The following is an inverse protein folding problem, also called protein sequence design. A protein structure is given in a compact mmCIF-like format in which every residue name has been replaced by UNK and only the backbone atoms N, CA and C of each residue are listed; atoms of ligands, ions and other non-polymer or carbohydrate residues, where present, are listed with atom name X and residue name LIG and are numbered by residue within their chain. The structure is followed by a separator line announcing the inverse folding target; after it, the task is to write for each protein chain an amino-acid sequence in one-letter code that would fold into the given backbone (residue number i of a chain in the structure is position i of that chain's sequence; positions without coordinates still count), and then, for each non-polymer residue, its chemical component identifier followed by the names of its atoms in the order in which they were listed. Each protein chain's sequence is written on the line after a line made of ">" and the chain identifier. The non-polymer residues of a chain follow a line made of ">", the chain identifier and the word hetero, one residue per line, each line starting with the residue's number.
data_IF_823895333374
#
_entry.id   IF_823895333374
#
_cell.length_a   1.000
_cell.length_b   1.000
_cell.length_c   1.000
_cell.angle_alpha   90.00
_cell.angle_beta   90.00
_cell.angle_gamma   90.00
#
_symmetry.space_group_name_H-M   'P 1'
#
loop_
_entity.id
_entity.type
_entity.pdbx_description
1 polymer ?
#
# COMPACT_ATOMS: atom_id res chain seq x y z
N UNK A 1 -15.56 13.09 -0.58
CA UNK A 1 -14.03 12.62 -0.17
C UNK A 1 -13.88 11.20 0.12
N UNK A 2 -14.17 10.45 1.68
CA UNK A 2 -13.68 9.26 1.72
C UNK A 2 -15.17 8.48 1.07
N UNK A 3 -15.48 7.95 0.21
CA UNK A 3 -16.89 7.39 -0.21
C UNK A 3 -16.59 5.61 -0.04
N UNK A 4 -17.45 5.21 -0.08
CA UNK A 4 -17.31 3.65 0.30
C UNK A 4 -16.81 3.06 -1.29
N UNK A 5 -16.74 3.99 -2.31
CA UNK A 5 -16.02 3.27 -3.48
C UNK A 5 -14.60 3.60 -3.41
N UNK A 6 -13.90 4.83 -2.82
CA UNK A 6 -12.56 5.13 -2.72
C UNK A 6 -11.93 4.38 -1.37
N UNK A 7 -12.91 3.97 -0.10
CA UNK A 7 -12.41 2.87 0.67
C UNK A 7 -12.43 1.95 -0.03
N UNK A 8 -13.24 1.16 -0.36
CA UNK A 8 -12.89 -0.12 -1.55
C UNK A 8 -12.34 -0.22 -2.65
N UNK A 9 -11.49 0.60 -3.46
CA UNK A 9 -10.41 0.98 -4.13
C UNK A 9 -9.50 1.10 -3.55
N UNK A 10 -8.96 1.99 -2.22
CA UNK A 10 -8.01 1.92 -1.29
C UNK A 10 -7.65 0.38 -0.45
N UNK A 11 -8.46 -0.20 -0.07
CA UNK A 11 -8.43 -1.61 0.87
C UNK A 11 -7.57 -2.61 -0.34
N UNK A 12 -8.63 -2.48 -1.66
CA UNK A 12 -8.03 -3.31 -2.62
C UNK A 12 -6.59 -3.14 -3.25
N UNK A 13 -5.91 -1.98 -3.20
CA UNK A 13 -4.48 -1.35 -3.39
C UNK A 13 -4.02 -1.85 -2.62
N UNK A 14 -3.88 -1.68 -1.45
CA UNK A 14 -3.17 -1.98 -0.05
C UNK A 14 -3.45 -3.50 -0.08
N UNK A 15 -4.16 -4.16 -0.53
CA UNK A 15 -3.71 -6.14 -0.22
C UNK A 15 -3.47 -6.47 -1.44
N UNK A 16 -3.31 -5.29 -2.85
CA UNK A 16 -2.25 -5.75 -3.61
C UNK A 16 -1.54 -5.58 -3.94
N UNK A 17 -0.76 -4.34 -2.63
CA UNK A 17 0.52 -4.12 -2.13
C UNK A 17 1.17 -5.25 -1.34
N UNK A 18 0.38 -5.37 -0.57
CA UNK A 18 0.35 -6.90 0.58
C UNK A 18 1.37 -8.20 -0.22
N UNK A 19 0.16 -8.44 -1.02
CA UNK A 19 0.19 -9.55 -2.20
C UNK A 19 1.90 -9.74 -2.56
N UNK A 20 2.31 -8.83 -3.53
CA UNK A 20 3.11 -8.49 -4.33
C UNK A 20 4.32 -8.05 -3.39
N UNK A 21 4.55 -7.50 -2.24
CA UNK A 21 5.58 -7.67 -1.05
C UNK A 21 5.79 -9.05 -0.40
N UNK A 22 4.36 -9.91 -0.14
CA UNK A 22 4.67 -11.24 0.01
C UNK A 22 5.41 -11.77 -0.32
N UNK A 23 5.12 -11.70 -2.09
CA UNK A 23 5.70 -12.99 -3.29
C UNK A 23 7.61 -12.42 -3.31
N UNK A 24 7.01 -10.84 -3.51
CA UNK A 24 9.07 -10.61 -3.46
C UNK A 24 9.67 -10.82 -2.46
N UNK A 25 9.24 -11.35 -1.11
CA UNK A 25 10.14 -11.61 -0.05
C UNK A 25 10.25 -13.07 0.38
N UNK A 26 9.21 -13.49 -0.41
CA UNK A 26 9.61 -15.21 -0.48
C UNK A 26 10.15 -15.75 -1.57
N UNK A 27 10.58 -14.92 -2.89
CA UNK A 27 11.51 -15.53 -3.39
C UNK A 27 12.83 -14.22 -3.39
N UNK A 28 12.98 -13.41 -2.51
CA UNK A 28 14.22 -13.03 -1.90
C UNK A 28 15.65 -14.01 -2.38
N UNK A 29 17.46 -13.94 -2.65
CA UNK A 29 17.68 -14.37 -2.65
C UNK A 29 18.08 -14.91 -1.04
N UNK A 30 18.62 -16.22 -0.85
CA UNK A 30 18.63 -17.05 0.73
C UNK A 30 17.07 -17.73 1.11
N UNK A 31 16.37 -17.48 0.68
CA UNK A 31 15.09 -17.92 0.85
C UNK A 31 14.94 -19.16 -0.35
N UNK A 32 15.48 -20.46 0.64
CA UNK A 32 15.18 -22.23 -0.55
C UNK A 32 14.47 -22.47 0.01
N UNK A 33 13.63 -22.75 1.35
CA UNK A 33 12.07 -23.41 1.65
C UNK A 33 11.37 -22.16 2.69
N UNK A 34 10.63 -22.79 2.97
CA UNK A 34 9.12 -22.33 3.61
C UNK A 34 9.76 -21.70 4.50
N UNK A 35 10.62 -22.93 5.57
CA UNK A 35 10.76 -22.66 6.93
C UNK A 35 12.22 -21.77 7.08
N UNK A 36 13.03 -21.51 6.32
CA UNK A 36 14.03 -20.52 6.03
C UNK A 36 13.03 -19.29 5.94
N UNK A 37 12.14 -18.89 5.85
CA UNK A 37 11.66 -17.65 5.89
C UNK A 37 11.24 -17.03 7.34
N UNK A 38 12.07 -15.85 7.87
CA UNK A 38 11.54 -15.02 8.30
C UNK A 38 10.44 -14.37 8.34
N UNK A 39 9.17 -15.30 8.85
CA UNK A 39 8.08 -14.88 9.41
C UNK A 39 7.59 -13.55 9.99
N UNK A 40 8.63 -13.53 11.19
CA UNK A 40 8.42 -12.15 11.49
C UNK A 40 8.56 -10.27 10.91
N UNK A 41 9.78 -10.81 10.12
CA UNK A 41 10.29 -9.23 9.69
C UNK A 41 9.45 -9.51 8.06
N UNK A 42 8.86 -10.70 7.57
CA UNK A 42 8.18 -10.47 6.38
C UNK A 42 6.94 -10.01 6.93
N UNK A 43 6.14 -10.21 7.84
CA UNK A 43 4.89 -9.85 8.07
C UNK A 43 5.02 -8.86 8.62
N UNK A 44 6.24 -7.93 9.22
CA UNK A 44 6.16 -6.30 9.61
C UNK A 44 6.54 -6.03 8.31
N UNK A 45 7.14 -5.72 7.06
CA UNK A 45 7.56 -5.42 6.37
C UNK A 45 6.20 -5.60 4.96
N UNK A 46 5.62 -6.81 5.25
CA UNK A 46 4.25 -6.19 4.17
C UNK A 46 3.44 -5.44 5.13
N UNK A 47 3.35 -5.71 6.11
CA UNK A 47 2.08 -4.15 7.04
C UNK A 47 2.62 -3.33 6.63
N UNK A 48 3.73 -3.00 6.51
CA UNK A 48 4.14 -1.49 6.18
C UNK A 48 4.24 -0.78 5.00
N UNK A 49 4.37 -1.67 3.94
CA UNK A 49 4.17 -1.58 2.39
C UNK A 49 2.17 -1.98 2.42
N UNK A 50 1.43 -2.35 3.36
CA UNK A 50 0.29 -2.00 2.45
C UNK A 50 -0.24 -0.63 3.91
N UNK A 51 -0.06 -0.22 4.93
CA UNK A 51 -0.03 1.03 5.45
C UNK A 51 0.42 2.39 4.55
N UNK A 52 1.66 2.15 4.17
CA UNK A 52 1.97 2.59 3.05
C UNK A 52 1.18 3.07 2.04
N UNK A 53 0.53 1.76 1.25
CA UNK A 53 -0.16 2.11 0.46
C UNK A 53 -1.67 2.94 0.56
N UNK A 54 -2.29 2.91 1.77
CA UNK A 54 -3.13 3.21 2.12
C UNK A 54 -2.99 4.61 2.49
N UNK A 55 -2.15 5.19 3.09
CA UNK A 55 -1.45 6.65 3.24
C UNK A 55 -1.15 7.25 2.14
N UNK A 56 -0.65 6.71 1.01
CA UNK A 56 -0.91 7.14 -0.51
C UNK A 56 -2.15 7.46 -0.72
N UNK A 57 -3.09 6.52 -0.62
CA UNK A 57 -4.53 6.55 -1.08
C UNK A 57 -5.13 7.81 -0.89
N UNK A 58 -4.60 7.71 0.41
CA UNK A 58 -5.48 8.87 1.48
C UNK A 58 -4.80 10.55 0.64
N UNK A 59 -3.28 10.57 0.71
CA UNK A 59 -2.59 11.53 0.04
C UNK A 59 -2.74 11.99 -0.91
N UNK A 60 -3.38 10.68 -1.76
CA UNK A 60 -3.65 11.32 -3.53
C UNK A 60 -4.79 11.44 -3.46
N UNK A 61 -6.35 11.22 -2.65
CA UNK A 61 -7.53 11.52 -2.78
C UNK A 61 -7.20 13.30 -3.37
N UNK A 62 -8.35 13.63 -4.29
CA UNK A 62 -8.91 14.80 -4.54
C UNK A 62 -8.81 16.22 -3.65
N UNK A 63 -8.05 16.65 -3.15
CA UNK A 63 -7.80 17.98 -2.18
C UNK A 63 -7.32 19.32 -3.09
N UNK A 64 -8.19 20.13 -3.13
CA UNK A 64 -8.04 20.93 -3.86
C UNK A 64 -8.52 21.48 -5.52
N UNK A 65 -7.97 22.12 -6.52
CA UNK A 65 -8.60 22.24 -8.05
C UNK A 65 -8.03 21.58 -8.76
N UNK A 66 -8.79 20.79 -9.40
CA UNK A 66 -9.27 19.63 -10.84
C UNK A 66 -7.93 20.36 -11.83
N UNK A 67 -6.50 19.65 -11.57
CA UNK A 67 -5.72 19.82 -12.47
C UNK A 67 -4.36 20.16 -11.92
N UNK A 68 -4.48 20.52 -10.80
CA UNK A 68 -2.98 20.91 -9.89
C UNK A 68 -2.73 19.79 -8.53
N UNK A 69 -1.37 19.41 -8.51
CA UNK A 69 -1.28 18.98 -7.24
C UNK A 69 -1.36 19.58 -5.94
N UNK A 70 -1.94 20.52 -6.13
CA UNK A 70 -2.43 21.48 -4.78
C UNK A 70 -3.55 20.65 -3.80
N UNK A 71 -3.05 20.23 -2.90
CA UNK A 71 -4.16 20.02 -1.72
C UNK A 71 -4.87 20.68 -1.08
N UNK A 72 -4.97 22.21 -1.23
CA UNK A 72 -5.85 23.57 -0.86
C UNK A 72 -6.28 23.93 -2.09
N UNK A 73 -7.54 24.68 -2.37
CA UNK A 73 -8.49 25.39 -3.25
C UNK A 73 -7.02 26.67 -3.72
N UNK A 74 -6.86 26.91 -4.72
CA UNK A 74 -6.03 28.01 -5.22
C UNK A 74 -6.98 28.99 -5.58
N UNK A 75 -7.28 30.12 -4.83
CA UNK A 75 -8.01 30.74 -5.30
C UNK A 75 -7.66 31.78 -6.32
#
# INVERSE_FOLDING_TARGET
>A
MFTKKFLKDSAERAVKTAAQTSVALLTADGVLGLLDVDWGQGASVVGLAALVSLLTSVASAPAGDAGTASAVRIK
#
